data_IF_656349090750
#
_entry.id   IF_656349090750
#
_cell.length_a   1.000
_cell.length_b   1.000
_cell.length_c   1.000
_cell.angle_alpha   90.00
_cell.angle_beta   90.00
_cell.angle_gamma   90.00
#
_symmetry.space_group_name_H-M   'P 1'
#
loop_
_entity.id
_entity.type
_entity.pdbx_description
1 polymer ?
#
# COMPACT_ATOMS: atom_id res chain seq x y z
N UNK A 1 39.32 25.19 -20.91
CA UNK A 1 37.47 24.74 -20.95
C UNK A 1 37.32 24.90 -19.81
N UNK A 2 36.77 25.57 -19.24
CA UNK A 2 35.94 25.37 -17.64
C UNK A 2 34.42 25.43 -17.63
N UNK A 3 34.18 24.03 -17.73
CA UNK A 3 32.57 23.34 -17.42
C UNK A 3 31.94 24.05 -16.29
N UNK A 4 30.91 24.80 -17.00
CA UNK A 4 30.44 25.88 -15.99
C UNK A 4 29.21 24.94 -15.76
N UNK A 5 29.05 23.86 -14.91
CA UNK A 5 27.65 23.62 -14.47
C UNK A 5 27.12 24.03 -13.95
N UNK A 6 26.34 25.18 -14.36
CA UNK A 6 25.15 25.78 -13.41
C UNK A 6 24.59 25.26 -12.31
N UNK A 7 24.75 25.65 -11.64
CA UNK A 7 23.88 24.89 -10.46
C UNK A 7 22.22 24.85 -10.80
N UNK A 8 21.67 23.93 -10.22
CA UNK A 8 19.88 23.64 -10.90
C UNK A 8 19.07 24.68 -10.28
N UNK A 9 18.29 24.96 -10.89
CA UNK A 9 17.33 26.71 -10.68
C UNK A 9 16.54 26.43 -9.59
N UNK A 10 16.14 26.83 -8.78
CA UNK A 10 14.92 27.22 -7.21
C UNK A 10 13.54 25.92 -7.70
N UNK A 11 13.50 25.83 -9.42
CA UNK A 11 12.56 24.67 -9.38
C UNK A 11 12.97 23.12 -10.02
N UNK A 12 14.01 22.95 -9.41
CA UNK A 12 14.49 21.43 -9.70
C UNK A 12 14.75 20.82 -8.69
N UNK A 13 14.63 21.66 -7.01
CA UNK A 13 14.63 21.48 -5.86
C UNK A 13 13.05 21.60 -5.65
N UNK A 14 12.65 22.01 -6.03
CA UNK A 14 10.67 21.51 -6.04
C UNK A 14 10.34 20.21 -5.90
N UNK A 15 10.84 19.71 -6.57
CA UNK A 15 10.54 18.14 -7.25
C UNK A 15 11.26 17.04 -6.43
N UNK A 16 11.74 17.52 -5.34
CA UNK A 16 12.12 16.85 -4.28
C UNK A 16 11.43 16.62 -3.30
N UNK A 17 9.77 16.46 -3.84
CA UNK A 17 8.91 15.81 -2.68
C UNK A 17 9.15 14.92 -1.78
N UNK A 18 9.55 15.15 -0.72
CA UNK A 18 9.88 13.91 0.41
C UNK A 18 9.15 12.92 0.21
N UNK A 19 9.34 11.64 0.01
CA UNK A 19 8.40 10.05 0.23
C UNK A 19 7.84 10.37 1.08
N UNK A 20 6.52 10.70 0.44
CA UNK A 20 5.79 10.93 2.16
C UNK A 20 5.80 9.62 2.84
N UNK A 21 5.95 9.88 4.39
CA UNK A 21 6.97 8.67 4.91
C UNK A 21 5.08 7.70 5.40
N UNK A 22 3.99 8.39 5.01
CA UNK A 22 3.13 7.52 4.91
C UNK A 22 1.84 7.71 4.26
N UNK A 23 1.28 6.71 4.52
CA UNK A 23 -0.44 6.78 3.22
C UNK A 23 -1.72 6.77 4.58
N UNK A 24 -2.88 7.28 4.00
CA UNK A 24 -3.75 7.41 3.91
C UNK A 24 -5.46 6.23 3.78
N UNK A 25 -5.08 5.14 4.87
CA UNK A 25 -6.07 4.48 4.69
C UNK A 25 -7.51 4.74 4.82
N UNK A 26 -8.70 4.39 4.21
CA UNK A 26 -9.69 4.22 4.69
C UNK A 26 -10.55 2.96 4.55
N UNK A 27 -11.44 2.65 6.22
CA UNK A 27 -12.13 1.40 5.64
C UNK A 27 -13.79 1.86 5.42
N UNK A 28 -14.57 0.75 5.27
CA UNK A 28 -15.70 0.78 5.19
C UNK A 28 -16.86 1.19 6.45
N UNK A 29 -17.01 2.63 6.77
CA UNK A 29 -17.89 3.33 7.63
C UNK A 29 -16.61 3.72 8.58
N UNK A 30 -15.58 3.41 8.85
CA UNK A 30 -14.62 3.86 9.79
C UNK A 30 -13.90 5.50 9.20
N UNK A 31 -12.79 5.73 10.12
CA UNK A 31 -12.33 7.20 10.02
C UNK A 31 -11.40 7.07 9.25
N UNK A 32 -10.76 7.84 8.76
CA UNK A 32 -9.26 7.74 7.81
C UNK A 32 -8.07 7.44 8.91
N UNK A 33 -7.08 6.48 8.29
CA UNK A 33 -6.31 5.87 9.27
C UNK A 33 -4.80 6.44 8.47
N UNK A 34 -3.90 6.83 9.36
CA UNK A 34 -2.57 7.10 9.07
C UNK A 34 -1.51 5.42 9.11
N UNK A 35 -0.96 5.26 7.90
CA UNK A 35 -0.46 4.05 8.12
C UNK A 35 1.10 4.41 7.72
N UNK A 36 1.93 3.57 8.00
CA UNK A 36 3.86 3.35 6.90
C UNK A 36 3.03 3.22 5.71
N UNK A 37 3.96 3.69 4.35
CA UNK A 37 4.06 3.52 3.16
C UNK A 37 5.04 1.55 3.01
N UNK A 38 5.02 1.25 3.77
CA UNK A 38 5.94 0.16 3.81
C UNK A 38 4.61 -1.24 3.72
N UNK A 39 5.68 -2.05 2.71
CA UNK A 39 4.54 -3.19 1.63
C UNK A 39 3.95 -3.76 3.79
N UNK A 40 5.10 -4.08 4.33
CA UNK A 40 5.06 -4.85 5.45
C UNK A 40 3.34 -4.03 6.34
N UNK A 41 3.45 -3.12 6.28
CA UNK A 41 2.16 -1.91 7.31
C UNK A 41 0.64 -2.01 6.34
N UNK A 42 1.24 -2.29 4.78
CA UNK A 42 0.37 -2.04 4.07
C UNK A 42 -0.59 -3.28 4.39
N UNK A 43 0.03 -4.39 4.10
CA UNK A 43 -0.46 -6.07 4.12
C UNK A 43 -0.54 -6.23 5.83
N UNK A 44 -0.57 -5.56 6.81
CA UNK A 44 -1.03 -5.68 8.39
C UNK A 44 -2.13 -4.88 8.33
N UNK A 45 -2.39 -4.00 7.59
CA UNK A 45 -3.93 -3.34 7.61
C UNK A 45 -4.80 -4.23 6.96
N UNK A 46 -4.48 -4.49 5.34
CA UNK A 46 -5.25 -5.00 4.85
C UNK A 46 -6.04 -6.48 5.73
N UNK A 47 -4.74 -7.29 5.50
CA UNK A 47 -5.49 -8.49 6.80
C UNK A 47 -6.36 -8.28 7.85
N UNK A 48 -5.99 -6.92 8.37
CA UNK A 48 -6.82 -6.55 9.76
C UNK A 48 -8.16 -6.16 9.60
N UNK A 49 -8.16 -6.05 8.37
CA UNK A 49 -9.36 -5.12 8.25
C UNK A 49 -10.12 -5.74 6.92
N UNK A 50 -9.82 -6.42 6.12
CA UNK A 50 -9.92 -6.79 4.45
C UNK A 50 -11.44 -8.20 4.96
N UNK A 51 -11.28 -8.54 6.00
CA UNK A 51 -12.61 -9.40 6.41
C UNK A 51 -13.72 -8.59 6.90
N UNK A 52 -13.70 -7.46 7.30
CA UNK A 52 -15.10 -6.70 7.59
C UNK A 52 -15.17 -5.65 6.64
N UNK A 53 -14.40 -5.74 5.40
CA UNK A 53 -14.71 -4.85 4.09
C UNK A 53 -13.99 -4.66 3.46
N UNK A 54 -14.25 -3.68 2.49
CA UNK A 54 -13.28 -2.97 1.38
C UNK A 54 -12.67 -1.68 1.36
N UNK A 55 -11.19 -1.44 1.71
CA UNK A 55 -9.96 -0.91 2.00
C UNK A 55 -10.03 0.12 0.89
N UNK A 56 -9.62 1.60 0.78
CA UNK A 56 -9.25 2.14 0.21
C UNK A 56 -7.79 3.11 0.72
N UNK A 57 -6.46 2.74 -0.01
CA UNK A 57 -5.50 3.42 0.53
C UNK A 57 -4.70 4.56 -0.26
N UNK A 58 -4.32 5.68 -0.04
CA UNK A 58 -3.66 6.97 -0.88
C UNK A 58 -2.56 7.55 -0.31
N UNK A 59 -2.04 7.79 -1.24
CA UNK A 59 -1.09 8.85 -0.65
C UNK A 59 -1.83 10.32 0.11
N UNK A 60 -1.19 10.87 0.83
CA UNK A 60 -1.50 12.35 1.35
C UNK A 60 -2.04 13.32 0.61
N UNK A 61 -2.50 13.27 -0.80
CA UNK A 61 -2.49 14.00 -1.70
C UNK A 61 -3.90 13.35 -2.34
N UNK A 62 -4.61 12.44 -1.88
CA UNK A 62 -5.54 11.49 -2.14
C UNK A 62 -5.58 10.95 -3.31
N UNK A 63 -4.50 10.96 -4.24
CA UNK A 63 -4.26 9.39 -5.02
C UNK A 63 -4.02 8.38 -4.63
N UNK A 64 -5.17 7.60 -5.38
CA UNK A 64 -4.92 6.31 -5.32
C UNK A 64 -3.25 5.33 -5.10
N UNK A 65 -3.25 4.45 -3.93
CA UNK A 65 -2.32 3.80 -4.55
C UNK A 65 -2.78 2.46 -4.42
N UNK A 66 -3.57 1.99 -3.68
CA UNK A 66 -4.54 0.85 -4.13
C UNK A 66 -5.88 0.45 -3.08
N UNK A 67 -6.73 -0.31 -4.06
CA UNK A 67 -8.31 -0.57 -3.03
C UNK A 67 -7.68 -2.09 -2.95
N UNK A 68 -9.44 -2.65 -2.14
CA UNK A 68 -9.34 -4.19 -2.04
C UNK A 68 -10.38 -4.05 -2.29
N UNK A 69 -10.97 -5.00 -2.60
CA UNK A 69 -12.15 -6.48 -2.30
C UNK A 69 -11.77 -7.28 -1.29
N UNK A 70 -12.26 -7.21 -0.16
CA UNK A 70 -12.07 -7.52 0.98
C UNK A 70 -10.46 -7.73 1.26
N UNK A 71 -10.15 -8.73 1.37
CA UNK A 71 -8.50 -9.31 1.55
C UNK A 71 -7.85 -9.27 0.27
N UNK A 72 -8.50 -8.75 -0.69
CA UNK A 72 -7.74 -8.96 -2.20
C UNK A 72 -7.22 -7.87 -3.16
N UNK A 73 -6.16 -6.90 -3.36
CA UNK A 73 -6.38 -6.12 -4.29
C UNK A 73 -7.38 -6.29 -5.75
N UNK A 74 -8.12 -5.29 -5.92
CA UNK A 74 -8.82 -4.77 -6.59
C UNK A 74 -8.40 -4.06 -8.01
N UNK A 75 -7.30 -3.20 -7.18
CA UNK A 75 -6.57 -1.63 -7.75
C UNK A 75 -5.63 -1.85 -7.56
N UNK A 76 -4.51 -1.54 -8.32
CA UNK A 76 -2.87 -1.01 -8.10
C UNK A 76 -2.27 -0.68 -8.76
N UNK A 77 -2.57 1.15 -8.98
CA UNK A 77 -1.76 1.50 -10.43
C UNK A 77 -0.11 1.31 -10.58
N UNK A 78 0.65 1.05 -9.56
CA UNK A 78 1.58 1.11 -10.09
C UNK A 78 1.94 -0.79 -9.56
N UNK A 79 2.21 -1.49 -10.80
CA UNK A 79 2.05 -2.81 -11.39
C UNK A 79 3.30 -3.67 -11.03
N UNK A 80 4.80 -2.98 -10.78
CA UNK A 80 5.85 -3.43 -10.35
C UNK A 80 5.65 -3.21 -8.87
N UNK A 81 5.40 -2.61 -8.27
CA UNK A 81 5.92 -2.14 -6.45
C UNK A 81 4.50 -3.40 -6.01
N UNK A 82 3.24 -3.63 -6.88
CA UNK A 82 2.57 -4.64 -6.06
C UNK A 82 2.96 -6.10 -6.82
N UNK A 83 3.77 -6.33 -7.59
CA UNK A 83 4.35 -7.41 -7.89
C UNK A 83 5.74 -7.90 -7.14
N UNK A 84 6.54 -6.36 -7.31
CA UNK A 84 7.50 -6.68 -6.84
C UNK A 84 8.21 -6.57 -5.02
N UNK A 85 7.23 -6.15 -4.62
CA UNK A 85 7.01 -5.79 -3.35
C UNK A 85 5.85 -6.22 -2.13
N UNK A 86 4.69 -5.98 -2.56
CA UNK A 86 3.37 -5.61 -1.89
C UNK A 86 3.17 -7.21 -1.99
N UNK A 87 2.80 -7.86 -3.10
CA UNK A 87 2.13 -9.48 -3.29
C UNK A 87 3.24 -10.71 -2.37
N UNK A 88 4.74 -10.72 -2.76
CA UNK A 88 5.09 -11.38 -1.65
C UNK A 88 5.46 -11.28 -0.63
N UNK A 89 4.63 -9.78 -0.04
CA UNK A 89 4.00 -10.08 1.56
C UNK A 89 3.10 -10.39 2.13
N UNK A 90 2.08 -10.02 1.28
CA UNK A 90 0.63 -9.74 1.26
C UNK A 90 0.00 -11.66 1.16
N UNK A 91 0.70 -12.08 -0.04
CA UNK A 91 0.06 -14.07 -0.37
C UNK A 91 0.05 -14.63 1.35
N UNK A 92 1.34 -14.97 1.75
CA UNK A 92 1.06 -15.18 2.89
C UNK A 92 0.29 -14.87 3.93
N UNK A 93 0.08 -13.09 4.28
CA UNK A 93 -0.78 -13.33 5.42
C UNK A 93 -2.22 -13.13 5.32
N UNK A 94 -2.60 -13.59 3.34
CA UNK A 94 -3.95 -13.45 2.98
C UNK A 94 -4.30 -15.02 3.73
N UNK A 95 -3.56 -15.91 3.28
CA UNK A 95 -3.32 -17.43 3.80
C UNK A 95 -3.42 -17.71 5.51
N UNK A 96 -2.55 -16.89 5.98
CA UNK A 96 -2.85 -16.94 7.36
C UNK A 96 -4.05 -16.20 8.05
N UNK A 97 -4.41 -14.82 7.59
CA UNK A 97 -5.70 -14.10 7.88
C UNK A 97 -7.33 -15.18 7.67
N UNK A 98 -6.97 -15.99 6.39
CA UNK A 98 -8.68 -16.84 5.97
C UNK A 98 -8.43 -18.29 6.95
N UNK A 99 -6.93 -18.63 7.41
CA UNK A 99 -6.82 -19.40 8.16
C UNK A 99 -7.58 -19.56 9.19
N UNK A 100 -7.34 -18.45 10.02
CA UNK A 100 -7.70 -17.64 11.52
C UNK A 100 -9.16 -17.66 11.25
N UNK A 101 -9.79 -16.86 10.10
CA UNK A 101 -10.94 -16.33 9.96
C UNK A 101 -12.04 -17.60 9.31
N UNK A 102 -11.54 -18.81 9.15
CA UNK A 102 -12.31 -19.68 8.61
C UNK A 102 -12.08 -20.67 8.65
N UNK A 103 -10.78 -21.41 10.00
CA UNK A 103 -10.52 -22.64 9.95
C UNK A 103 -9.93 -23.48 9.16
N UNK A 104 -9.43 -23.32 8.10
CA UNK A 104 -8.85 -23.89 6.80
C UNK A 104 -7.86 -24.60 7.25
N UNK A 105 -7.99 -26.00 6.78
CA UNK A 105 -6.61 -26.89 7.39
C UNK A 105 -5.65 -26.70 5.84
N UNK A 106 -4.91 -27.06 5.99
CA UNK A 106 -3.88 -27.33 4.82
C UNK A 106 -4.61 -28.76 3.75
N UNK A 107 -5.51 -29.34 4.07
CA UNK A 107 -5.51 -30.61 3.39
C UNK A 107 -7.20 -30.14 2.71
N UNK A 108 -7.51 -28.71 2.69
CA UNK A 108 -9.07 -28.13 1.82
C UNK A 108 -8.21 -27.55 0.18
N UNK A 109 -6.86 -27.88 -0.32
CA UNK A 109 -6.32 -27.37 -1.18
C UNK A 109 -5.76 -28.60 -2.81
#
# INVERSE_FOLDING_TARGET
>A
MKCTTQPPGPIDEIEKMEECPFLVAYTHGGVAERIESTPEAITAFICSHGLDGDITITDPMDRLVLDTFGLYINCCPDQDFLKGDLLPVLIPAQIEAERKAFGMSAMDL
#
